data_IF_032289095525
#
_entry.id   IF_032289095525
#
_cell.length_a   1.000
_cell.length_b   1.000
_cell.length_c   1.000
_cell.angle_alpha   90.00
_cell.angle_beta   90.00
_cell.angle_gamma   90.00
#
_symmetry.space_group_name_H-M   'P 1'
#
loop_
_entity.id
_entity.type
_entity.pdbx_description
1 polymer ?
#
# COMPACT_ATOMS: atom_id res chain seq x y z
N UNK A 1 25.23 1.61 -26.11
CA UNK A 1 24.82 0.07 -25.01
C UNK A 1 25.62 0.14 -24.18
N UNK A 2 24.43 0.67 -23.05
CA UNK A 2 24.90 0.90 -21.82
C UNK A 2 24.06 -0.17 -21.11
N UNK A 3 25.16 -1.25 -20.82
CA UNK A 3 24.11 -2.54 -19.51
C UNK A 3 24.05 -1.72 -18.19
N UNK A 4 22.66 -1.41 -17.87
CA UNK A 4 22.39 -0.64 -16.81
C UNK A 4 22.62 -2.07 -15.71
N UNK A 5 23.70 -1.73 -15.14
CA UNK A 5 24.11 -2.44 -14.08
C UNK A 5 23.27 -2.53 -13.27
N UNK A 6 22.64 -3.82 -12.98
CA UNK A 6 21.31 -4.01 -12.11
C UNK A 6 21.85 -3.55 -10.71
N UNK A 7 21.62 -2.49 -9.93
CA UNK A 7 22.09 -1.78 -8.93
C UNK A 7 21.45 -2.89 -7.81
N UNK A 8 22.85 -3.25 -7.27
CA UNK A 8 22.85 -4.39 -5.75
C UNK A 8 21.87 -3.96 -5.16
N UNK A 9 21.27 -4.54 -4.40
CA UNK A 9 20.30 -4.63 -2.89
C UNK A 9 21.68 -4.62 -2.12
N UNK A 10 20.81 -3.69 -0.96
CA UNK A 10 21.92 -2.93 -0.09
C UNK A 10 21.35 -3.90 0.98
N UNK A 11 22.93 -4.39 1.56
CA UNK A 11 22.17 -5.06 3.24
C UNK A 11 22.43 -3.89 4.69
N UNK A 12 21.37 -4.12 4.74
CA UNK A 12 21.37 -3.00 5.91
C UNK A 12 22.55 -3.95 7.22
N UNK A 13 23.40 -3.33 8.07
CA UNK A 13 24.01 -3.69 9.19
C UNK A 13 23.16 -3.92 10.26
N UNK A 14 24.23 -4.42 11.42
CA UNK A 14 23.14 -4.53 12.61
C UNK A 14 22.96 -3.32 13.36
N UNK A 15 21.72 -2.79 13.92
CA UNK A 15 21.27 -2.04 14.78
C UNK A 15 21.93 -1.88 16.39
N UNK A 16 22.48 -0.68 16.46
CA UNK A 16 22.47 -0.43 17.74
C UNK A 16 21.81 0.24 18.46
N UNK A 17 21.32 -0.43 19.45
CA UNK A 17 20.10 0.19 20.52
C UNK A 17 20.92 1.12 21.69
N UNK A 18 21.05 1.96 21.97
CA UNK A 18 21.41 3.01 22.57
C UNK A 18 20.88 2.50 24.15
N UNK A 19 19.57 2.10 24.41
CA UNK A 19 18.54 1.96 24.99
C UNK A 19 17.16 1.24 24.72
N UNK A 20 16.25 0.86 25.84
CA UNK A 20 15.20 0.03 25.56
C UNK A 20 14.20 1.43 24.74
N UNK A 21 13.43 0.42 23.71
CA UNK A 21 12.04 1.02 23.01
C UNK A 21 11.23 1.60 23.82
N UNK A 22 10.55 3.29 24.14
CA UNK A 22 9.62 3.52 25.20
C UNK A 22 8.27 3.56 24.71
N UNK A 23 7.44 3.65 25.16
CA UNK A 23 6.02 3.78 24.61
C UNK A 23 5.91 5.13 25.12
N UNK A 24 5.36 6.01 24.20
CA UNK A 24 5.28 7.42 24.19
C UNK A 24 3.25 7.19 24.36
N UNK A 25 3.02 7.93 25.52
CA UNK A 25 1.56 8.01 25.73
C UNK A 25 1.39 9.49 25.31
N UNK A 26 -0.42 9.18 25.48
CA UNK A 26 -0.52 10.86 24.93
C UNK A 26 -0.49 11.84 25.84
N UNK A 27 0.00 13.43 25.63
CA UNK A 27 0.77 14.23 26.60
C UNK A 27 -0.37 14.82 27.32
N UNK A 28 -1.90 14.31 27.29
CA UNK A 28 -3.08 14.63 28.65
C UNK A 28 -3.90 13.26 28.18
N UNK A 29 -4.34 12.95 29.19
CA UNK A 29 -5.39 11.37 29.17
C UNK A 29 -6.93 12.00 28.66
N UNK A 30 -7.21 11.20 28.10
CA UNK A 30 -8.56 10.77 27.85
C UNK A 30 -9.34 9.76 28.53
N UNK A 31 -10.22 9.67 28.73
CA UNK A 31 -11.15 8.97 29.46
C UNK A 31 -11.28 7.35 28.69
N UNK A 32 -10.93 6.45 28.89
CA UNK A 32 -10.51 5.41 28.50
C UNK A 32 -12.13 4.30 28.13
N UNK A 33 -12.21 4.28 26.90
CA UNK A 33 -13.57 4.38 26.05
C UNK A 33 -12.85 2.95 24.98
N UNK A 34 -13.84 2.52 24.53
CA UNK A 34 -13.70 1.32 23.23
C UNK A 34 -14.12 1.76 22.36
N UNK A 35 -13.43 1.96 21.35
CA UNK A 35 -13.77 1.89 19.54
C UNK A 35 -14.39 1.27 18.79
N UNK A 36 -15.45 1.40 18.49
CA UNK A 36 -15.91 0.45 17.33
C UNK A 36 -15.35 0.27 16.05
N UNK A 37 -14.93 -0.79 15.36
CA UNK A 37 -14.36 -1.06 14.13
C UNK A 37 -15.55 -1.23 13.23
N UNK A 38 -15.43 -0.11 12.40
CA UNK A 38 -16.41 -0.83 10.78
C UNK A 38 -16.07 -1.79 10.12
N UNK A 39 -17.09 -2.76 9.77
CA UNK A 39 -16.80 -3.79 8.25
C UNK A 39 -15.16 -2.99 7.25
N UNK A 40 -15.35 -2.24 7.16
CA UNK A 40 -14.24 -1.74 5.90
C UNK A 40 -12.66 -1.52 7.11
N UNK A 41 -12.93 -1.62 8.49
CA UNK A 41 -12.02 -1.66 8.79
C UNK A 41 -11.69 -3.16 9.69
N UNK A 42 -12.10 -3.64 10.21
CA UNK A 42 -11.69 -5.22 10.75
C UNK A 42 -12.44 -6.43 9.58
N UNK A 43 -11.30 -5.99 8.59
CA UNK A 43 -11.54 -7.39 7.56
C UNK A 43 -10.05 -8.19 7.89
N UNK A 44 -10.60 -9.53 8.05
CA UNK A 44 -9.06 -9.97 8.48
C UNK A 44 -8.21 -10.41 7.36
N UNK A 45 -8.02 -9.42 6.07
CA UNK A 45 -6.74 -9.24 5.25
C UNK A 45 -6.43 -8.19 6.30
N UNK A 46 -6.75 -7.28 6.56
CA UNK A 46 -6.66 -5.99 6.82
C UNK A 46 -5.68 -6.21 8.32
N UNK A 47 -5.72 -7.53 9.17
CA UNK A 47 -4.91 -7.54 10.47
C UNK A 47 -3.49 -7.60 10.64
N UNK A 48 -2.77 -6.33 9.62
CA UNK A 48 -1.19 -6.44 9.80
C UNK A 48 -0.94 -4.90 9.98
N UNK A 49 -0.06 -4.57 10.28
CA UNK A 49 0.38 -3.23 10.43
C UNK A 49 1.18 -3.04 8.58
N UNK A 50 0.53 -1.91 7.56
CA UNK A 50 1.62 -1.03 7.11
C UNK A 50 2.90 -0.59 7.27
N UNK A 51 4.04 -0.66 6.94
CA UNK A 51 5.05 -0.37 6.99
C UNK A 51 5.84 0.77 6.40
N UNK A 52 6.19 2.03 6.62
CA UNK A 52 6.54 2.92 5.47
C UNK A 52 7.98 3.03 5.99
N UNK A 53 8.88 3.11 5.06
CA UNK A 53 10.17 4.13 5.59
C UNK A 53 10.66 5.04 4.74
N UNK A 54 10.98 6.39 5.06
CA UNK A 54 11.63 7.71 5.29
C UNK A 54 13.12 7.77 5.47
N UNK A 55 13.69 8.38 4.08
CA UNK A 55 15.11 9.05 4.35
C UNK A 55 15.29 9.97 4.45
N UNK A 56 16.43 10.47 5.55
CA UNK A 56 16.39 12.61 5.64
C UNK A 56 17.70 12.56 5.47
N UNK A 57 18.08 13.77 5.07
CA UNK A 57 19.44 14.24 4.88
C UNK A 57 20.00 14.90 6.02
N UNK A 58 19.22 15.31 7.12
CA UNK A 58 19.47 15.67 8.33
C UNK A 58 18.47 14.94 9.58
N UNK A 59 19.46 14.63 10.85
CA UNK A 59 18.73 14.21 12.05
C UNK A 59 17.68 14.60 13.14
N UNK A 60 16.81 14.38 13.01
CA UNK A 60 15.39 14.78 13.89
C UNK A 60 16.06 14.67 15.06
N UNK A 61 16.02 15.38 16.64
CA UNK A 61 16.30 14.50 17.51
C UNK A 61 15.27 13.92 18.02
N UNK A 62 15.18 12.62 18.82
CA UNK A 62 14.78 11.34 19.31
C UNK A 62 13.77 11.86 20.11
N UNK A 63 14.02 13.30 20.81
CA UNK A 63 13.39 13.96 22.38
C UNK A 63 11.98 14.68 21.62
N UNK A 64 12.51 15.54 20.41
CA UNK A 64 11.22 16.35 19.75
C UNK A 64 10.53 15.18 18.91
N UNK A 65 10.83 14.37 18.54
CA UNK A 65 9.88 13.22 17.86
C UNK A 65 8.82 12.69 18.53
N UNK A 66 9.62 12.17 20.07
CA UNK A 66 9.16 11.83 21.10
C UNK A 66 7.87 12.46 21.93
N UNK A 67 8.14 14.22 21.63
CA UNK A 67 7.26 14.52 22.60
C UNK A 67 6.27 15.33 21.29
N UNK A 68 6.55 15.61 20.21
CA UNK A 68 5.68 15.61 18.83
C UNK A 68 4.58 14.41 19.33
N UNK A 69 4.98 13.03 18.85
CA UNK A 69 4.34 12.03 18.76
C UNK A 69 3.39 12.07 20.23
N UNK A 70 3.93 12.46 21.23
CA UNK A 70 3.05 12.51 22.87
C UNK A 70 1.71 13.69 22.08
N UNK A 71 1.77 14.70 21.57
CA UNK A 71 1.24 15.71 21.56
C UNK A 71 -0.21 15.06 20.89
N UNK A 72 0.49 14.56 18.93
CA UNK A 72 -0.27 13.80 18.20
C UNK A 72 -1.30 13.03 18.34
N UNK A 73 -1.01 12.37 19.50
CA UNK A 73 -1.49 11.23 20.19
C UNK A 73 -2.65 11.29 20.85
N UNK A 74 -2.65 12.69 21.26
CA UNK A 74 -3.94 13.07 22.22
C UNK A 74 -5.00 13.36 21.41
N UNK A 75 -4.81 13.71 19.97
CA UNK A 75 -5.74 14.06 19.34
C UNK A 75 -6.15 12.45 18.01
N UNK A 76 -5.46 11.69 17.82
CA UNK A 76 -5.20 10.44 17.14
C UNK A 76 -5.38 9.27 18.85
N UNK A 77 -6.00 9.72 19.43
CA UNK A 77 -5.84 8.69 21.15
C UNK A 77 -6.47 7.62 20.80
N UNK A 78 -7.07 6.48 19.48
CA UNK A 78 -7.01 5.26 19.16
C UNK A 78 -5.93 4.62 18.77
N UNK A 79 -4.52 5.17 18.15
CA UNK A 79 -3.36 4.64 18.36
C UNK A 79 -2.86 4.22 19.09
N UNK A 80 -3.17 5.07 20.29
CA UNK A 80 -2.32 4.74 21.47
C UNK A 80 -2.99 3.40 22.38
N UNK A 81 -3.61 3.16 21.96
CA UNK A 81 -4.86 1.98 22.25
C UNK A 81 -4.30 0.89 21.69
N UNK A 82 -4.96 -0.54 21.82
CA UNK A 82 -4.87 -1.58 21.78
C UNK A 82 -6.06 -2.20 21.03
N UNK A 83 -5.76 -3.25 20.05
CA UNK A 83 -7.24 -4.24 19.41
C UNK A 83 -7.42 -5.59 20.52
N UNK A 84 -8.89 -5.45 20.47
CA UNK A 84 -9.42 -6.52 21.59
C UNK A 84 -10.50 -7.20 20.77
N UNK A 85 -10.21 -8.79 20.52
CA UNK A 85 -11.40 -9.59 20.27
C UNK A 85 -12.65 -9.14 21.25
N UNK A 86 -13.78 -9.22 20.41
CA UNK A 86 -15.04 -9.06 20.61
C UNK A 86 -16.28 -10.01 20.13
N UNK A 87 -17.37 -10.19 21.03
CA UNK A 87 -17.95 -11.84 20.65
C UNK A 87 -17.22 -13.04 21.57
N UNK A 88 -17.88 -14.16 21.38
CA UNK A 88 -17.46 -15.13 21.97
C UNK A 88 -16.96 -16.31 21.09
N UNK A 89 -16.65 -16.16 19.84
CA UNK A 89 -16.11 -16.48 18.59
C UNK A 89 -14.68 -15.76 18.33
N UNK A 90 -14.56 -14.11 19.43
CA UNK A 90 -13.50 -13.61 18.61
C UNK A 90 -12.83 -12.91 17.33
N UNK A 91 -14.05 -13.40 16.58
CA UNK A 91 -13.73 -13.00 15.19
C UNK A 91 -14.10 -11.62 15.09
N UNK A 92 -14.69 -10.69 15.81
CA UNK A 92 -14.43 -8.99 15.64
C UNK A 92 -13.94 -8.82 16.33
N UNK A 93 -12.94 -7.25 15.67
CA UNK A 93 -11.82 -6.71 16.97
C UNK A 93 -12.78 -4.93 17.36
N UNK A 94 -12.42 -4.71 18.14
CA UNK A 94 -12.29 -3.36 18.68
C UNK A 94 -10.74 -2.46 19.20
N UNK A 95 -10.96 -1.18 19.44
CA UNK A 95 -9.82 -0.96 19.70
C UNK A 95 -10.48 -0.42 21.13
N UNK A 96 -9.84 -1.11 22.39
CA UNK A 96 -9.59 -0.46 23.82
C UNK A 96 -8.95 0.71 23.81
N UNK A 97 -9.51 2.34 24.17
CA UNK A 97 -8.66 3.34 24.12
C UNK A 97 -8.38 3.50 25.35
N UNK A 98 -6.91 3.02 25.81
CA UNK A 98 -6.33 2.87 26.90
C UNK A 98 -5.12 3.73 27.38
N UNK A 99 -5.01 4.16 25.98
CA UNK A 99 -3.80 4.82 26.43
C UNK A 99 -2.35 4.50 26.68
N UNK A 100 -2.22 3.40 26.20
CA UNK A 100 -1.18 2.44 26.62
C UNK A 100 0.39 3.32 26.04
N UNK A 101 0.00 3.64 24.68
CA UNK A 101 1.00 4.51 24.33
C UNK A 101 1.40 3.57 22.62
N UNK A 102 1.87 4.66 22.05
CA UNK A 102 3.12 4.20 20.42
C UNK A 102 4.29 3.53 21.11
N UNK A 103 4.82 2.49 20.70
CA UNK A 103 6.22 2.33 20.80
C UNK A 103 7.14 3.00 19.53
N UNK A 104 8.14 3.95 20.42
CA UNK A 104 9.09 4.59 19.36
C UNK A 104 10.56 3.67 20.06
N UNK A 105 10.99 3.12 18.88
CA UNK A 105 13.12 2.68 19.19
C UNK A 105 13.85 3.71 18.44
N UNK A 106 14.97 4.04 19.43
CA UNK A 106 15.91 4.58 18.73
C UNK A 106 17.60 3.86 18.27
N UNK A 107 17.55 4.04 17.57
CA UNK A 107 19.02 2.99 17.02
C UNK A 107 20.11 3.65 15.99
N UNK A 108 20.83 3.12 15.68
CA UNK A 108 22.24 3.87 14.84
C UNK A 108 22.83 2.64 14.11
N UNK A 109 23.27 2.95 13.00
CA UNK A 109 23.66 2.11 11.81
C UNK A 109 25.20 2.84 11.24
N UNK A 110 26.08 1.75 11.18
CA UNK A 110 27.29 2.27 10.29
C UNK A 110 26.70 2.01 8.50
N UNK A 111 26.10 3.29 8.10
CA UNK A 111 25.91 3.45 7.03
C UNK A 111 24.82 4.79 6.54
N UNK A 112 25.46 5.11 5.54
CA UNK A 112 25.37 6.24 4.67
C UNK A 112 23.83 6.40 4.15
N UNK A 113 22.90 7.87 4.22
CA UNK A 113 22.23 8.02 3.49
C UNK A 113 22.02 7.62 1.43
N UNK A 114 23.64 8.46 1.16
CA UNK A 114 23.77 7.51 -0.10
C UNK A 114 23.88 6.54 -0.67
N UNK A 115 24.93 5.55 0.00
CA UNK A 115 25.09 3.94 0.12
C UNK A 115 23.61 3.57 0.20
N UNK A 116 22.34 3.73 1.20
CA UNK A 116 21.32 3.44 0.92
C UNK A 116 20.20 3.91 -0.19
N UNK A 117 20.54 4.96 -0.46
CA UNK A 117 19.56 5.31 -1.91
C UNK A 117 20.04 4.46 -2.99
N UNK A 118 21.12 4.32 -2.96
CA UNK A 118 21.64 3.61 -4.31
C UNK A 118 21.23 2.26 -4.57
N UNK A 119 20.44 1.19 -3.31
CA UNK A 119 20.31 0.49 -3.71
C UNK A 119 18.38 0.57 -2.98
N UNK A 120 17.50 1.43 -2.47
CA UNK A 120 16.48 1.76 -2.48
C UNK A 120 15.57 1.06 -3.38
N UNK A 121 15.38 1.15 -4.41
CA UNK A 121 14.04 0.45 -5.44
C UNK A 121 14.24 -1.34 -5.00
N UNK A 122 15.36 -1.63 -4.01
CA UNK A 122 15.36 -3.35 -4.06
C UNK A 122 15.55 -3.43 -2.23
N UNK A 123 14.40 -3.43 -1.46
CA UNK A 123 13.87 -3.92 -0.18
C UNK A 123 14.58 -5.42 0.08
N UNK A 124 15.29 -5.73 0.85
CA UNK A 124 15.65 -7.04 0.95
C UNK A 124 15.16 -7.48 2.42
N UNK A 125 15.75 -8.72 3.21
CA UNK A 125 14.90 -9.07 4.16
C UNK A 125 16.01 -8.70 5.76
N UNK A 126 17.11 -7.84 4.99
CA UNK A 126 17.61 -6.93 6.17
C UNK A 126 17.00 -6.01 6.65
N UNK A 127 16.38 -5.01 6.05
CA UNK A 127 15.73 -3.83 6.06
C UNK A 127 14.68 -3.76 7.48
N UNK A 128 14.51 -5.21 7.32
CA UNK A 128 13.58 -5.02 8.59
C UNK A 128 14.14 -5.18 10.10
N UNK A 129 15.56 -4.89 9.98
CA UNK A 129 16.39 -3.92 11.22
C UNK A 129 16.10 -2.56 11.25
N UNK A 130 15.41 -1.89 10.24
CA UNK A 130 15.19 -0.79 10.41
C UNK A 130 14.05 -0.66 11.18
N UNK A 131 13.09 -1.42 11.50
CA UNK A 131 11.91 -1.31 12.39
C UNK A 131 11.63 -1.97 13.74
N UNK A 132 11.85 -1.75 14.46
CA UNK A 132 11.74 -2.39 16.34
C UNK A 132 10.99 -3.58 16.06
N UNK A 133 11.43 -4.75 16.11
CA UNK A 133 10.43 -6.30 16.44
C UNK A 133 9.85 -6.29 17.64
N UNK A 134 8.80 -5.99 17.81
CA UNK A 134 7.77 -6.54 19.21
C UNK A 134 7.55 -7.91 19.17
N UNK A 135 7.78 -8.79 20.26
CA UNK A 135 7.84 -9.72 20.20
C UNK A 135 5.86 -9.87 20.22
N UNK A 136 4.97 -10.31 19.76
CA UNK A 136 3.61 -11.19 19.37
C UNK A 136 3.70 -12.22 18.75
N UNK A 137 3.00 -13.44 19.42
CA UNK A 137 2.82 -14.50 18.85
C UNK A 137 1.56 -14.87 17.65
N UNK A 138 0.64 -13.69 18.16
CA UNK A 138 -0.65 -13.21 17.04
C UNK A 138 -0.69 -11.82 16.98
N UNK A 139 -1.44 -11.01 15.60
CA UNK A 139 -2.32 -9.87 16.16
C UNK A 139 -2.85 -9.41 17.06
N UNK A 140 -3.53 -10.57 17.92
CA UNK A 140 -4.27 -10.21 19.34
C UNK A 140 -3.20 -10.31 19.98
N UNK A 141 -2.26 -11.04 20.37
CA UNK A 141 -1.38 -10.63 21.09
C UNK A 141 -1.08 -8.93 21.85
N UNK A 142 -2.02 -8.29 21.40
CA UNK A 142 -2.05 -6.64 21.94
C UNK A 142 -0.28 -5.85 22.15
N UNK A 143 -0.10 -6.23 20.90
CA UNK A 143 1.01 -5.73 20.51
C UNK A 143 0.20 -3.81 20.00
N UNK A 144 1.73 -3.03 20.57
CA UNK A 144 1.49 -1.43 20.20
C UNK A 144 0.66 -1.79 18.84
N UNK A 145 -0.09 -0.39 18.52
CA UNK A 145 -0.91 -0.14 17.06
C UNK A 145 0.18 0.77 16.03
N UNK A 146 1.09 1.33 16.80
CA UNK A 146 1.73 1.92 15.92
C UNK A 146 3.34 1.56 16.86
N UNK A 147 4.31 1.82 15.72
CA UNK A 147 5.64 1.20 16.13
C UNK A 147 6.33 1.74 15.53
N UNK A 148 7.46 2.72 15.61
CA UNK A 148 8.00 3.28 14.96
C UNK A 148 9.69 3.23 15.24
N UNK A 149 10.41 3.73 14.58
CA UNK A 149 12.23 3.72 14.65
C UNK A 149 13.09 4.58 14.22
N UNK A 150 13.63 5.23 14.96
CA UNK A 150 14.66 6.22 14.13
C UNK A 150 15.82 5.86 14.23
N UNK A 151 16.29 5.67 12.84
CA UNK A 151 17.37 4.92 13.04
C UNK A 151 18.79 6.09 12.45
N UNK A 152 19.68 6.86 13.06
CA UNK A 152 20.21 7.67 12.28
C UNK A 152 21.91 7.63 11.85
N UNK A 153 21.97 7.48 10.92
CA UNK A 153 22.89 7.44 10.07
C UNK A 153 24.41 7.89 10.14
N UNK A 154 25.44 7.22 9.80
CA UNK A 154 27.09 8.16 10.06
C UNK A 154 27.09 8.93 9.21
N UNK A 155 26.41 9.48 8.53
CA UNK A 155 26.17 10.92 7.97
C UNK A 155 25.86 12.03 8.28
N UNK A 156 25.18 12.05 9.36
CA UNK A 156 24.07 12.54 10.55
C UNK A 156 22.77 12.60 9.46
N UNK A 157 22.48 11.98 8.65
CA UNK A 157 21.11 11.73 8.20
C UNK A 157 20.44 10.89 8.84
N UNK A 158 18.88 10.50 9.05
CA UNK A 158 18.39 9.22 9.95
C UNK A 158 17.53 8.62 8.73
N UNK A 159 17.11 7.32 9.29
CA UNK A 159 15.77 6.43 8.61
C UNK A 159 14.62 6.60 9.41
N UNK A 160 13.45 6.99 8.97
CA UNK A 160 12.59 6.71 10.03
C UNK A 160 11.46 5.67 9.24
N UNK A 161 11.50 4.57 10.08
CA UNK A 161 10.44 3.64 9.96
C UNK A 161 9.20 3.45 11.03
N UNK A 162 8.24 3.22 10.22
CA UNK A 162 6.63 3.44 10.86
C UNK A 162 5.94 2.06 10.35
N UNK A 163 5.51 1.69 11.62
CA UNK A 163 4.48 0.35 11.07
C UNK A 163 3.15 0.78 11.78
N UNK A 164 2.17 0.62 11.23
CA UNK A 164 0.85 1.58 11.63
C UNK A 164 -0.39 0.21 11.08
N UNK A 165 -0.93 -0.17 12.41
CA UNK A 165 -2.04 -1.13 12.18
C UNK A 165 -3.23 -0.96 11.11
N UNK A 166 -3.48 -1.82 9.94
CA UNK A 166 -4.11 -1.40 9.15
C UNK A 166 -5.50 -1.79 9.58
N UNK A 167 -5.97 -2.38 10.26
CA UNK A 167 -7.86 -1.88 10.93
C UNK A 167 -7.41 -0.57 11.39
N UNK A 168 -6.74 0.43 11.66
CA UNK A 168 -6.86 1.61 12.33
C UNK A 168 -7.37 3.00 11.26
N UNK A 169 -6.09 2.75 9.63
CA UNK A 169 -6.50 3.45 9.21
C UNK A 169 -5.78 3.05 7.99
N UNK A 170 -6.49 3.55 6.57
CA UNK A 170 -6.25 3.31 5.66
C UNK A 170 -4.53 4.22 5.11
N UNK A 171 -4.05 4.09 3.84
CA UNK A 171 -2.72 5.19 3.76
C UNK A 171 -3.35 6.43 3.48
N UNK A 172 -4.54 6.84 3.48
CA UNK A 172 -5.23 8.26 3.72
C UNK A 172 -4.77 8.72 4.97
N UNK A 173 -5.52 7.65 6.04
CA UNK A 173 -5.64 8.04 7.29
C UNK A 173 -4.10 8.17 8.20
N UNK A 174 -3.66 6.99 7.59
CA UNK A 174 -2.11 7.16 7.74
C UNK A 174 -0.76 8.54 7.81
N UNK A 175 -1.05 9.03 6.49
CA UNK A 175 -0.65 10.30 5.73
C UNK A 175 -1.21 11.27 6.82
N UNK A 176 -2.69 11.62 7.12
CA UNK A 176 -3.69 12.56 7.98
C UNK A 176 -2.28 12.72 9.33
N UNK A 177 -2.51 11.39 10.17
CA UNK A 177 -1.66 11.04 11.29
C UNK A 177 -0.13 11.73 11.02
N UNK A 178 0.63 11.23 10.14
CA UNK A 178 2.21 11.35 9.85
C UNK A 178 2.36 12.69 9.16
N UNK A 179 1.13 13.27 8.46
CA UNK A 179 1.29 15.03 8.46
C UNK A 179 1.45 15.75 9.86
N UNK A 180 0.03 15.11 10.74
CA UNK A 180 -0.25 16.27 12.18
C UNK A 180 1.19 15.82 12.97
N UNK A 181 1.91 14.70 13.34
CA UNK A 181 3.19 14.24 13.89
C UNK A 181 4.22 15.06 13.37
N UNK A 182 4.46 15.56 12.13
CA UNK A 182 5.60 15.74 11.59
C UNK A 182 5.08 17.45 11.64
N UNK A 183 4.19 18.16 11.42
CA UNK A 183 4.12 19.22 11.27
C UNK A 183 4.00 19.96 13.04
N UNK A 184 3.47 18.67 14.18
CA UNK A 184 3.78 18.97 15.93
C UNK A 184 5.69 18.97 15.61
N UNK A 185 6.33 18.27 15.25
CA UNK A 185 7.41 18.06 14.98
C UNK A 185 8.32 19.35 15.23
N UNK A 186 7.84 19.42 13.34
CA UNK A 186 8.50 21.08 12.87
C UNK A 186 8.32 22.36 13.40
N UNK A 187 6.82 22.49 14.28
CA UNK A 187 6.51 23.04 15.01
C UNK A 187 5.42 23.14 15.97
N UNK A 188 6.32 22.79 17.56
CA UNK A 188 5.70 22.33 18.62
C UNK A 188 4.16 23.15 19.22
N UNK A 189 4.09 24.30 18.46
CA UNK A 189 2.33 25.07 18.85
C UNK A 189 1.78 25.18 18.10
N UNK A 190 1.99 24.61 16.77
CA UNK A 190 1.08 24.42 15.44
C UNK A 190 -0.66 24.00 15.98
N UNK A 191 -1.27 24.54 15.59
CA UNK A 191 -2.72 23.86 15.58
C UNK A 191 -2.59 23.08 14.51
N UNK A 192 -3.19 21.98 15.14
CA UNK A 192 -3.70 20.86 13.84
C UNK A 192 -4.42 21.35 12.56
N UNK A 193 -4.00 20.88 11.67
CA UNK A 193 -5.01 21.81 10.20
C UNK A 193 -6.51 21.20 10.04
N UNK A 194 -6.39 20.06 10.60
CA UNK A 194 -7.65 18.93 10.62
C UNK A 194 -7.98 18.22 11.66
N UNK A 195 -8.88 18.32 12.39
CA UNK A 195 -9.04 17.39 13.95
C UNK A 195 -9.76 15.85 13.35
N UNK A 196 -9.23 15.03 13.71
CA UNK A 196 -9.27 13.42 14.32
C UNK A 196 -10.91 13.26 13.95
N UNK A 197 -11.83 12.72 12.89
CA UNK A 197 -12.51 12.29 13.53
C UNK A 197 -12.74 10.67 13.39
N UNK A 198 -13.43 10.39 14.57
CA UNK A 198 -13.02 8.86 15.19
C UNK A 198 -14.35 7.85 15.28
N UNK A 199 -15.36 8.56 14.62
CA UNK A 199 -17.01 7.60 14.89
C UNK A 199 -16.73 7.13 13.85
N UNK A 200 -16.48 5.32 13.97
CA UNK A 200 -16.58 4.66 13.03
C UNK A 200 -18.34 3.78 12.32
N UNK A 201 -19.26 4.72 13.35
CA UNK A 201 -20.61 3.69 13.59
C UNK A 201 -21.47 4.42 11.97
N UNK A 202 -20.63 5.72 11.62
CA UNK A 202 -21.41 6.56 10.32
C UNK A 202 -20.83 4.92 8.76
N UNK A 203 -20.19 4.22 8.94
CA UNK A 203 -19.99 2.84 8.49
C UNK A 203 -20.44 1.47 9.28
N UNK A 204 -21.62 1.53 9.79
CA UNK A 204 -22.13 0.58 10.61
C UNK A 204 -23.15 -0.46 9.70
N UNK A 205 -23.49 -1.60 9.47
CA UNK A 205 -24.26 -2.00 8.77
C UNK A 205 -25.96 -1.80 8.81
N UNK A 206 -26.75 -2.24 7.76
CA UNK A 206 -28.18 -2.19 7.76
C UNK A 206 -28.68 -3.17 8.38
N UNK A 207 -29.71 -2.97 9.01
CA UNK A 207 -30.51 -3.56 9.79
C UNK A 207 -31.77 -3.86 9.36
N UNK A 208 -32.37 -4.84 8.87
CA UNK A 208 -31.24 -6.00 8.13
C UNK A 208 -30.24 -5.85 7.44
N UNK A 209 -29.17 -6.29 7.21
CA UNK A 209 -28.06 -6.72 5.99
C UNK A 209 -29.03 -6.48 4.77
N UNK A 210 -28.49 -5.78 3.64
CA UNK A 210 -28.79 -5.93 1.86
C UNK A 210 -27.81 -5.89 1.31
N UNK A 211 -27.67 -7.07 0.19
CA UNK A 211 -26.55 -7.58 -0.35
C UNK A 211 -27.23 -6.98 -1.54
N UNK A 212 -27.21 -5.79 -1.90
CA UNK A 212 -28.28 -5.35 -3.52
C UNK A 212 -27.00 -6.08 -4.81
N UNK A 213 -25.74 -5.85 -4.45
CA UNK A 213 -24.91 -6.31 -5.79
C UNK A 213 -23.99 -7.52 -5.47
N UNK A 214 -23.20 -8.02 -7.04
CA UNK A 214 -22.70 -9.08 -7.01
C UNK A 214 -21.38 -8.39 -6.56
N UNK A 215 -20.21 -9.07 -5.87
CA UNK A 215 -19.09 -8.58 -5.15
C UNK A 215 -17.91 -9.60 -5.83
N UNK A 216 -17.66 -9.42 -7.40
CA UNK A 216 -16.61 -10.72 -7.84
C UNK A 216 -15.28 -10.21 -7.20
N UNK A 217 -14.74 -9.44 -6.40
CA UNK A 217 -13.58 -9.06 -5.72
C UNK A 217 -13.41 -10.44 -4.15
N UNK A 218 -14.84 -10.63 -3.80
CA UNK A 218 -14.66 -11.98 -2.91
C UNK A 218 -15.07 -13.46 -3.71
N UNK A 219 -15.49 -13.55 -4.87
CA UNK A 219 -15.72 -14.60 -5.75
C UNK A 219 -14.90 -15.43 -6.17
N UNK A 220 -14.58 -16.63 -6.15
CA UNK A 220 -13.89 -17.51 -6.36
C UNK A 220 -13.77 -18.31 -7.77
N UNK A 221 -13.72 -18.58 -8.71
CA UNK A 221 -14.15 -18.86 -9.81
C UNK A 221 -14.56 -20.26 -10.01
N UNK A 222 -15.63 -20.17 -10.42
CA UNK A 222 -16.18 -21.93 -10.78
C UNK A 222 -14.99 -22.97 -10.31
N UNK A 223 -15.43 -23.99 -9.55
CA UNK A 223 -14.44 -25.11 -9.22
C UNK A 223 -14.01 -26.28 -10.62
N UNK A 224 -15.03 -25.74 -11.58
CA UNK A 224 -14.57 -26.23 -12.83
C UNK A 224 -13.52 -26.60 -13.46
N UNK A 225 -12.57 -25.46 -13.53
CA UNK A 225 -11.17 -25.48 -14.06
C UNK A 225 -10.17 -25.86 -12.53
N UNK A 226 -10.24 -27.34 -13.13
CA UNK A 226 -9.69 -28.24 -12.24
C UNK A 226 -7.95 -27.80 -12.37
N UNK A 227 -7.78 -26.96 -13.13
CA UNK A 227 -6.17 -26.87 -13.71
C UNK A 227 -6.07 -25.43 -13.15
N UNK A 228 -6.68 -24.68 -12.80
CA UNK A 228 -6.74 -23.22 -11.47
C UNK A 228 -5.68 -23.14 -10.77
N UNK A 229 -4.88 -24.32 -10.64
CA UNK A 229 -4.39 -24.27 -9.22
C UNK A 229 -4.54 -22.91 -8.68
N UNK A 230 -3.81 -23.02 -7.06
CA UNK A 230 -3.86 -21.39 -6.66
C UNK A 230 -2.62 -20.49 -7.18
N UNK A 231 -2.96 -19.56 -8.22
CA UNK A 231 -1.69 -19.10 -8.93
C UNK A 231 -0.88 -18.06 -7.80
N UNK A 232 -1.88 -17.83 -6.63
CA UNK A 232 -1.43 -16.50 -5.86
C UNK A 232 -0.50 -17.83 -4.67
N UNK A 233 -1.08 -18.58 -4.21
CA UNK A 233 -0.05 -19.89 -3.49
C UNK A 233 1.04 -20.35 -4.20
N UNK A 234 0.60 -20.77 -5.63
CA UNK A 234 1.73 -21.03 -6.24
C UNK A 234 2.84 -20.06 -6.41
N UNK A 235 2.78 -18.81 -6.46
CA UNK A 235 3.65 -17.39 -6.85
C UNK A 235 4.18 -17.44 -5.42
N UNK A 236 3.61 -17.61 -4.03
CA UNK A 236 4.31 -17.56 -2.82
C UNK A 236 5.09 -18.44 -2.37
N UNK A 237 5.28 -19.40 -3.17
CA UNK A 237 6.62 -20.90 -2.70
C UNK A 237 7.30 -20.52 -4.04
N UNK A 238 6.89 -19.70 -4.45
CA UNK A 238 8.75 -19.24 -5.37
C UNK A 238 9.20 -18.20 -5.04
N UNK A 239 10.72 -18.82 -4.72
CA UNK A 239 12.16 -17.25 -4.21
C UNK A 239 11.59 -16.29 -5.08
N UNK A 240 10.82 -15.17 -4.11
CA UNK A 240 10.63 -13.55 -4.84
C UNK A 240 11.33 -12.80 -4.50
N UNK A 241 11.70 -11.92 -5.59
CA UNK A 241 12.65 -10.73 -5.82
C UNK A 241 11.76 -9.42 -5.96
N UNK A 242 12.22 -8.77 -5.58
CA UNK A 242 11.88 -7.26 -5.78
C UNK A 242 12.25 -6.32 -7.36
N UNK A 243 11.39 -5.97 -8.03
CA UNK A 243 11.01 -5.55 -9.03
C UNK A 243 10.77 -4.16 -8.63
N UNK A 244 11.67 -3.05 -9.18
CA UNK A 244 11.41 -1.68 -9.08
C UNK A 244 11.35 -0.61 -10.41
N UNK A 245 10.63 0.21 -11.07
CA UNK A 245 10.26 0.43 -12.44
C UNK A 245 9.99 1.87 -12.28
N UNK A 246 10.71 2.76 -12.73
CA UNK A 246 10.61 4.42 -12.30
C UNK A 246 9.61 4.90 -13.83
N UNK A 247 8.71 5.05 -14.07
CA UNK A 247 8.08 5.49 -15.32
C UNK A 247 7.92 7.23 -15.39
N UNK A 248 8.65 7.36 -16.16
CA UNK A 248 8.89 9.15 -16.22
C UNK A 248 7.30 9.60 -16.90
N UNK A 249 7.30 10.94 -16.67
CA UNK A 249 5.86 11.82 -17.29
C UNK A 249 5.94 11.97 -18.97
N UNK A 250 6.69 11.61 -19.72
CA UNK A 250 7.00 11.10 -21.47
C UNK A 250 6.87 9.99 -21.43
N UNK A 251 6.79 8.35 -20.63
CA UNK A 251 6.84 7.48 -20.83
C UNK A 251 5.13 7.41 -20.12
N UNK A 252 4.55 7.91 -19.73
CA UNK A 252 2.99 7.76 -19.24
C UNK A 252 2.18 8.70 -20.17
N UNK A 253 2.50 9.34 -20.45
CA UNK A 253 1.92 10.86 -21.36
C UNK A 253 2.05 9.46 -23.19
N UNK A 254 3.17 8.82 -23.75
CA UNK A 254 3.02 7.93 -24.52
C UNK A 254 2.30 6.83 -24.43
N UNK A 255 2.16 6.04 -23.26
CA UNK A 255 1.38 4.86 -22.99
C UNK A 255 -0.12 5.40 -22.65
N UNK A 256 -0.75 6.75 -22.54
CA UNK A 256 -2.31 7.24 -22.99
C UNK A 256 -1.87 7.72 -24.58
N UNK A 257 -1.17 8.30 -25.55
CA UNK A 257 -0.93 8.31 -26.74
C UNK A 257 -1.68 7.11 -27.47
N UNK A 258 -0.92 5.88 -27.25
CA UNK A 258 -1.60 4.82 -27.79
C UNK A 258 -2.65 3.82 -27.77
N UNK A 259 -3.34 4.91 -26.36
CA UNK A 259 -4.83 4.81 -25.61
C UNK A 259 -6.10 6.01 -27.07
N UNK A 260 -5.44 6.93 -27.44
CA UNK A 260 -6.53 8.05 -28.03
C UNK A 260 -6.43 7.78 -29.47
N UNK A 261 -7.56 7.70 -30.62
CA UNK A 261 -8.33 9.08 -30.04
C UNK A 261 -9.73 8.06 -29.15
N UNK A 262 -9.50 6.73 -28.72
CA UNK A 262 -10.56 5.81 -28.41
C UNK A 262 -10.57 5.94 -27.04
N UNK A 263 -10.11 6.38 -25.67
CA UNK A 263 -10.09 6.19 -24.64
C UNK A 263 -9.31 7.31 -23.97
N UNK A 264 -9.84 8.48 -23.20
CA UNK A 264 -9.57 8.76 -22.51
C UNK A 264 -9.08 8.69 -20.69
N UNK A 265 -7.80 8.25 -20.84
CA UNK A 265 -7.35 7.56 -19.32
C UNK A 265 -6.75 8.73 -18.59
N UNK A 266 -6.73 8.38 -16.76
CA UNK A 266 -6.03 8.65 -16.05
C UNK A 266 -4.35 7.83 -16.22
N UNK A 267 -3.37 8.32 -15.24
CA UNK A 267 -1.72 7.61 -14.92
C UNK A 267 -2.01 6.53 -14.60
N UNK A 268 -3.07 6.24 -13.56
CA UNK A 268 -2.95 5.33 -12.58
C UNK A 268 -4.22 4.39 -13.58
N UNK A 269 -5.08 4.72 -14.71
CA UNK A 269 -5.76 3.52 -15.27
C UNK A 269 -4.71 3.27 -16.24
N UNK A 270 -3.93 3.71 -16.93
CA UNK A 270 -2.79 3.01 -17.99
C UNK A 270 -1.68 2.54 -16.90
N UNK A 271 -1.00 2.92 -16.11
CA UNK A 271 -0.32 2.39 -15.57
C UNK A 271 -0.68 0.50 -14.98
N UNK A 272 -1.87 0.64 -14.39
CA UNK A 272 -2.76 -0.40 -13.63
C UNK A 272 -2.68 -1.41 -14.93
N UNK A 273 -3.18 -1.27 -15.78
CA UNK A 273 -3.76 -2.18 -17.17
C UNK A 273 -2.02 -2.42 -17.91
N UNK A 274 -1.08 -1.70 -17.76
CA UNK A 274 0.13 -1.62 -18.87
C UNK A 274 0.60 -2.87 -17.58
N UNK A 275 0.74 -2.65 -16.57
CA UNK A 275 1.40 -3.53 -15.10
C UNK A 275 0.80 -4.84 -15.01
N UNK A 276 -0.31 -5.24 -15.20
CA UNK A 276 -1.66 -6.03 -15.13
C UNK A 276 -0.68 -6.85 -16.43
N UNK A 277 -0.81 -6.32 -18.27
CA UNK A 277 -0.97 -7.11 -18.82
C UNK A 277 0.65 -7.61 -18.85
N UNK A 278 1.39 -6.82 -18.19
CA UNK A 278 3.24 -7.51 -18.41
C UNK A 278 3.16 -8.56 -17.47
N UNK A 279 2.36 -8.34 -16.31
CA UNK A 279 2.51 -9.51 -15.55
C UNK A 279 2.08 -10.48 -15.95
N UNK A 280 0.77 -10.67 -16.12
CA UNK A 280 0.36 -12.04 -17.25
C UNK A 280 0.97 -12.78 -17.91
N UNK A 281 1.41 -11.57 -18.86
CA UNK A 281 2.82 -11.83 -20.17
C UNK A 281 3.99 -12.67 -19.15
N UNK A 282 4.14 -12.25 -18.30
CA UNK A 282 5.50 -12.92 -18.02
C UNK A 282 5.12 -13.95 -17.39
N UNK A 283 4.05 -14.47 -16.50
CA UNK A 283 3.34 -15.77 -15.70
C UNK A 283 3.15 -16.82 -17.40
N UNK A 284 2.48 -16.38 -18.26
CA UNK A 284 2.60 -17.10 -18.97
C UNK A 284 1.46 -17.71 -18.83
N UNK A 285 0.38 -17.82 -17.85
CA UNK A 285 -0.82 -18.67 -17.23
C UNK A 285 -1.81 -19.18 -18.83
N UNK A 286 -2.44 -20.53 -18.34
CA UNK A 286 -3.56 -20.91 -19.86
C UNK A 286 -4.52 -19.87 -19.95
N UNK A 287 -4.60 -19.27 -21.48
CA UNK A 287 -5.35 -18.56 -22.48
C UNK A 287 -7.07 -19.21 -21.20
N UNK A 288 -7.51 -19.83 -20.98
CA UNK A 288 -8.96 -19.80 -20.69
C UNK A 288 -8.82 -19.29 -19.24
N UNK A 289 -7.77 -19.40 -18.71
CA UNK A 289 -7.70 -19.11 -16.93
C UNK A 289 -8.69 -17.00 -16.93
N UNK A 290 -9.68 -17.18 -15.80
CA UNK A 290 -10.07 -16.05 -15.13
C UNK A 290 -9.19 -15.27 -14.49
N UNK A 291 -8.70 -14.40 -14.70
CA UNK A 291 -7.64 -13.29 -14.10
C UNK A 291 -8.35 -11.89 -13.53
N UNK A 292 -8.01 -11.39 -12.14
CA UNK A 292 -8.53 -10.47 -11.41
C UNK A 292 -7.40 -9.16 -11.40
N UNK A 293 -7.93 -7.92 -11.72
CA UNK A 293 -7.19 -6.89 -11.21
C UNK A 293 -8.01 -6.39 -10.09
N UNK A 294 -7.71 -6.49 -9.06
CA UNK A 294 -7.83 -5.56 -7.58
C UNK A 294 -6.93 -4.42 -7.57
N UNK A 295 -7.78 -2.91 -7.12
CA UNK A 295 -7.07 -2.67 -6.85
C UNK A 295 -7.95 -1.08 -5.75
N UNK A 296 -6.95 -1.25 -5.01
CA UNK A 296 -7.60 0.22 -3.70
C UNK A 296 -7.97 1.45 -4.54
N UNK A 297 -9.57 1.49 -3.68
CA UNK A 297 -10.44 2.43 -4.81
C UNK A 297 -10.79 3.75 -3.11
N UNK A 298 -10.53 5.10 -2.91
CA UNK A 298 -11.06 5.61 -2.22
C UNK A 298 -12.63 5.73 -2.26
N UNK A 299 -13.45 5.97 -0.95
CA UNK A 299 -14.84 6.13 -1.15
C UNK A 299 -15.39 6.90 -0.56
N UNK A 300 -14.55 8.09 0.53
CA UNK A 300 -14.93 8.91 1.15
C UNK A 300 -16.27 9.67 0.42
N UNK A 301 -15.60 10.39 -0.80
CA UNK A 301 -17.09 11.17 -1.29
C UNK A 301 -17.79 10.68 -2.48
N UNK A 302 -17.60 8.82 -2.31
CA UNK A 302 -18.96 8.76 -3.09
C UNK A 302 -19.97 7.45 -2.45
N UNK A 303 -19.74 7.82 -0.70
CA UNK A 303 -21.06 7.35 -0.02
C UNK A 303 -21.48 9.08 0.40
N UNK A 304 -22.89 8.30 0.53
CA UNK A 304 -24.07 9.80 1.06
C UNK A 304 -24.86 9.58 2.35
N UNK A 305 -24.57 9.84 3.17
CA UNK A 305 -23.69 11.39 3.51
C UNK A 305 -22.10 10.68 3.30
N UNK A 306 -21.35 12.04 2.55
CA UNK A 306 -20.02 11.56 2.66
C UNK A 306 -19.01 11.37 3.63
N UNK A 307 -17.90 10.82 3.95
CA UNK A 307 -17.23 10.66 5.11
C UNK A 307 -16.91 11.81 5.44
N UNK A 308 -16.71 12.68 6.79
CA UNK A 308 -16.16 13.56 6.94
C UNK A 308 -14.81 13.92 7.17
N UNK A 309 -15.03 15.30 6.63
CA UNK A 309 -13.22 15.45 7.11
C UNK A 309 -12.47 15.43 8.42
N UNK A 310 -11.60 14.64 8.13
CA UNK A 310 -11.08 14.30 8.89
C UNK A 310 -10.76 12.72 9.20
N UNK A 311 -11.90 11.74 8.94
CA UNK A 311 -11.98 11.08 8.79
C UNK A 311 -10.77 9.71 8.68
N UNK A 312 -10.18 9.02 9.69
CA UNK A 312 -8.65 8.74 9.40
C UNK A 312 -8.86 6.93 8.99
N UNK A 313 -9.84 6.60 9.41
CA UNK A 313 -10.14 4.76 9.23
C UNK A 313 -10.46 4.34 8.03
N UNK A 314 -10.80 3.07 8.11
CA UNK A 314 -10.55 2.73 6.75
C UNK A 314 -11.53 3.21 5.70
N UNK A 315 -11.30 3.91 4.65
CA UNK A 315 -12.28 4.45 3.70
C UNK A 315 -12.06 4.07 2.34
N UNK A 316 -11.79 2.99 2.25
CA UNK A 316 -11.40 2.25 0.58
C UNK A 316 -11.98 1.02 0.19
N UNK A 317 -11.95 0.08 -0.66
CA UNK A 317 -12.60 -0.62 -1.04
C UNK A 317 -11.84 -1.17 -2.03
N UNK A 318 -11.49 -2.49 -2.23
CA UNK A 318 -11.35 -3.13 -3.58
C UNK A 318 -11.66 -3.48 -4.77
N UNK A 319 -11.84 -2.26 -6.05
CA UNK A 319 -12.42 -2.71 -7.10
C UNK A 319 -11.79 -4.12 -7.70
N UNK A 320 -12.49 -4.43 -8.59
CA UNK A 320 -12.40 -5.62 -9.40
C UNK A 320 -12.63 -5.55 -10.75
N UNK A 321 -11.48 -5.65 -11.79
CA UNK A 321 -11.12 -5.30 -13.23
C UNK A 321 -10.88 -7.52 -12.84
N UNK A 322 -12.07 -7.92 -14.17
CA UNK A 322 -12.15 -9.46 -14.66
C UNK A 322 -12.03 -9.45 -16.08
N UNK A 323 -11.53 -10.45 -16.46
CA UNK A 323 -11.10 -10.69 -17.81
C UNK A 323 -10.41 -12.70 -18.12
N UNK A 324 -10.38 -13.16 -19.21
CA UNK A 324 -9.77 -14.29 -19.78
C UNK A 324 -8.02 -13.43 -19.47
N UNK A 325 -7.23 -14.75 -19.58
CA UNK A 325 -5.69 -14.26 -20.23
C UNK A 325 -6.01 -13.57 -21.58
N UNK A 326 -6.24 -15.03 -21.91
CA UNK A 326 -6.47 -14.51 -24.14
C UNK A 326 -6.75 -12.96 -23.91
N UNK A 327 -8.25 -12.68 -23.56
CA UNK A 327 -8.49 -11.32 -24.10
C UNK A 327 -7.50 -10.15 -23.62
N UNK A 328 -6.93 -10.17 -22.28
CA UNK A 328 -5.81 -9.49 -22.00
C UNK A 328 -4.69 -9.22 -22.80
N UNK A 329 -4.33 -10.49 -22.88
CA UNK A 329 -2.99 -10.94 -24.07
C UNK A 329 -3.32 -10.22 -25.57
N UNK A 330 -4.22 -10.98 -26.27
CA UNK A 330 -4.28 -10.41 -27.40
C UNK A 330 -4.98 -9.12 -27.32
N UNK A 331 -5.85 -8.26 -26.86
CA UNK A 331 -6.51 -7.39 -27.30
C UNK A 331 -5.51 -6.61 -27.10
N UNK A 332 -5.71 -5.11 -27.73
CA UNK A 332 -5.46 -4.01 -27.51
C UNK A 332 -4.87 -3.35 -26.15
N UNK A 333 -4.53 -2.37 -25.89
CA UNK A 333 -4.15 -1.65 -24.89
C UNK A 333 -5.37 -0.78 -24.35
N UNK A 334 -6.66 -1.18 -25.30
CA UNK A 334 -7.98 0.33 -24.61
C UNK A 334 -8.06 -1.05 -23.41
N UNK A 335 -8.45 -2.55 -23.75
CA UNK A 335 -9.26 -3.60 -22.99
C UNK A 335 -9.37 -3.41 -21.73
N UNK A 336 -7.72 -3.57 -21.45
CA UNK A 336 -6.99 -3.33 -20.01
C UNK A 336 -7.47 -1.99 -19.17
N UNK A 337 -7.30 -0.93 -20.05
CA UNK A 337 -8.27 0.46 -19.76
C UNK A 337 -9.37 0.53 -19.50
N UNK A 338 -10.19 -0.09 -20.45
CA UNK A 338 -11.89 -0.38 -20.23
C UNK A 338 -11.85 -0.73 -18.80
N UNK A 339 -11.72 -1.96 -18.50
CA UNK A 339 -12.00 -2.96 -17.38
C UNK A 339 -11.97 -1.80 -16.58
N UNK A 340 -9.98 -2.03 -16.32
CA UNK A 340 -10.17 -0.91 -14.95
C UNK A 340 -11.40 0.32 -14.82
N UNK A 341 -11.48 1.09 -16.23
CA UNK A 341 -12.36 2.28 -15.76
C UNK A 341 -14.15 1.74 -15.35
N UNK A 342 -14.29 0.82 -16.13
CA UNK A 342 -15.78 0.01 -15.54
C UNK A 342 -16.12 -0.41 -13.95
N UNK A 343 -14.56 -1.19 -13.63
CA UNK A 343 -14.56 -1.10 -12.33
C UNK A 343 -14.67 -0.42 -11.35
N UNK A 344 -13.94 1.10 -11.66
CA UNK A 344 -14.08 2.35 -10.71
C UNK A 344 -15.59 2.87 -10.95
N UNK A 345 -16.43 2.47 -12.07
CA UNK A 345 -17.85 3.29 -11.98
C UNK A 345 -18.83 2.26 -11.20
N UNK A 346 -18.18 0.67 -11.26
CA UNK A 346 -19.31 0.11 -10.43
C UNK A 346 -19.12 0.46 -9.28
N UNK A 347 -17.85 0.95 -8.52
CA UNK A 347 -18.04 1.27 -7.07
C UNK A 347 -18.72 2.52 -7.14
N UNK A 348 -19.98 2.28 -6.67
CA UNK A 348 -20.80 3.96 -6.37
C UNK A 348 -20.66 3.38 -4.95
N UNK A 349 -21.68 4.66 -3.96
CA UNK A 349 -22.00 4.18 -3.00
C UNK A 349 -23.17 3.09 -2.26
N UNK A 350 -24.04 2.90 -3.32
CA UNK A 350 -24.56 1.76 -2.69
C UNK A 350 -23.64 0.44 -2.87
N UNK A 351 -22.98 0.31 -3.98
CA UNK A 351 -22.10 -0.66 -3.80
C UNK A 351 -21.63 -0.59 -2.95
N UNK A 352 -20.76 0.44 -2.09
CA UNK A 352 -20.33 0.28 -0.86
C UNK A 352 -20.83 -0.26 0.32
N UNK A 353 -21.92 0.18 0.33
CA UNK A 353 -22.92 -0.26 1.14
C UNK A 353 -23.44 -1.96 1.34
N UNK A 354 -23.75 -2.29 -0.04
CA UNK A 354 -23.66 -3.49 0.35
C UNK A 354 -22.53 -4.77 0.23
N UNK A 355 -21.41 -3.94 0.17
CA UNK A 355 -20.70 -4.53 0.57
C UNK A 355 -20.04 -4.67 1.99
N UNK A 356 -20.27 -3.47 2.91
CA UNK A 356 -20.22 -3.15 4.82
C UNK A 356 -21.31 -4.25 4.90
N UNK A 357 -22.19 -4.54 4.43
CA UNK A 357 -23.48 -5.41 4.68
C UNK A 357 -22.86 -6.79 4.34
N UNK A 358 -22.43 -7.19 3.18
CA UNK A 358 -22.12 -8.49 3.03
C UNK A 358 -20.96 -8.96 3.47
N UNK A 359 -19.67 -8.18 4.23
CA UNK A 359 -19.08 -8.43 5.09
C UNK A 359 -19.43 -8.72 6.73
N UNK A 360 -20.75 -8.06 6.74
CA UNK A 360 -21.21 -8.19 8.44
C UNK A 360 -21.99 -9.56 8.24
N UNK A 361 -22.43 -10.05 7.18
CA UNK A 361 -23.42 -11.43 6.85
C UNK A 361 -22.75 -12.59 6.58
N UNK A 362 -21.43 -12.32 5.95
CA UNK A 362 -20.49 -13.55 5.69
C UNK A 362 -18.90 -13.13 6.02
N UNK A 363 -18.50 -12.62 6.46
CA UNK A 363 -17.16 -12.12 6.88
C UNK A 363 -15.91 -12.90 5.85
N UNK A 364 -16.56 -12.33 4.44
CA UNK A 364 -15.59 -13.29 3.56
C UNK A 364 -14.29 -12.17 3.27
N UNK A 365 -13.18 -13.10 2.37
CA UNK A 365 -12.13 -12.43 2.25
C UNK A 365 -12.04 -11.98 0.74
N UNK A 366 -10.91 -11.11 0.60
CA UNK A 366 -11.50 -11.27 -0.94
C UNK A 366 -10.49 -12.04 -1.91
N UNK A 367 -10.88 -12.68 -3.24
CA UNK A 367 -10.00 -13.55 -3.69
C UNK A 367 -8.98 -13.34 -4.47
N UNK A 368 -7.64 -13.91 -4.00
CA UNK A 368 -6.17 -13.60 -4.63
C UNK A 368 -5.77 -14.59 -5.33
N UNK A 369 -6.84 -15.73 -5.47
CA UNK A 369 -6.21 -16.58 -5.98
C UNK A 369 -5.86 -16.65 -7.41
N UNK A 370 -6.18 -15.83 -8.17
CA UNK A 370 -6.12 -15.52 -9.16
C UNK A 370 -5.92 -13.90 -9.79
N UNK A 371 -5.32 -12.88 -8.85
CA UNK A 371 -5.60 -11.89 -9.05
C UNK A 371 -4.08 -11.03 -8.54
N UNK A 372 -3.84 -9.72 -9.50
CA UNK A 372 -2.94 -8.71 -9.38
C UNK A 372 -3.82 -7.61 -8.41
N UNK A 373 -2.89 -7.54 -7.10
CA UNK A 373 -3.38 -6.46 -6.26
C UNK A 373 -2.56 -5.01 -6.71
N UNK A 374 -3.41 -3.81 -7.00
CA UNK A 374 -2.44 -2.71 -6.97
C UNK A 374 -2.91 -1.84 -5.74
N UNK A 375 -2.05 -1.34 -5.03
CA UNK A 375 -2.18 -0.01 -4.65
C UNK A 375 -1.58 1.44 -4.51
N UNK A 376 -1.90 2.61 -4.70
CA UNK A 376 -1.38 3.68 -5.57
C UNK A 376 -1.26 4.53 -3.85
N UNK A 377 0.45 5.06 -4.02
CA UNK A 377 0.65 5.83 -2.71
C UNK A 377 1.04 7.12 -3.46
N UNK A 378 0.79 7.34 -4.40
CA UNK A 378 1.17 8.51 -5.87
C UNK A 378 0.30 9.68 -5.31
N UNK A 379 -0.60 9.79 -4.12
CA UNK A 379 -1.54 11.27 -3.76
C UNK A 379 -1.50 11.13 -2.18
N UNK A 380 -0.61 10.60 -1.36
CA UNK A 380 -0.77 10.76 -0.30
C UNK A 380 0.24 11.97 0.49
N UNK A 381 0.61 12.64 0.17
CA UNK A 381 2.22 13.57 0.29
C UNK A 381 2.74 13.28 1.46
N UNK A 382 3.21 11.82 1.00
CA UNK A 382 3.99 11.26 1.75
C UNK A 382 5.66 11.71 1.91
N UNK A 383 5.79 12.43 0.80
CA UNK A 383 6.76 12.52 -0.31
C UNK A 383 7.52 14.05 0.54
N UNK A 384 6.36 14.78 1.38
CA UNK A 384 6.26 15.77 1.93
C UNK A 384 6.64 16.41 3.29
N UNK A 385 6.45 15.20 3.93
CA UNK A 385 7.00 14.94 5.11
C UNK A 385 8.17 15.61 6.10
N UNK A 386 8.52 16.76 6.65
CA UNK A 386 9.09 17.30 6.93
C UNK A 386 9.02 17.63 8.43
N UNK A 387 9.68 16.75 9.33
CA UNK A 387 9.93 16.72 10.97
C UNK A 387 10.62 18.07 11.31
N UNK A 388 11.22 18.51 10.25
CA UNK A 388 12.49 19.91 11.00
C UNK A 388 13.51 19.57 10.82
N UNK A 389 13.90 18.73 9.91
CA UNK A 389 14.99 17.93 9.06
C UNK A 389 15.36 18.35 7.38
N UNK A 390 14.09 19.02 7.09
CA UNK A 390 13.68 18.86 5.46
C UNK A 390 12.81 17.63 5.34
N UNK A 391 12.51 17.66 3.91
CA UNK A 391 11.58 16.93 3.37
C UNK A 391 12.45 15.13 3.23
N UNK A 392 11.63 14.43 2.60
CA UNK A 392 12.39 12.72 2.95
C UNK A 392 13.28 13.49 1.46
N UNK A 393 14.34 12.29 1.34
CA UNK A 393 15.57 11.89 -0.35
C UNK A 393 14.37 10.69 -0.51
N UNK A 394 14.05 9.93 0.04
CA UNK A 394 13.30 8.93 -0.44
C UNK A 394 11.93 8.55 0.35
N UNK A 395 10.88 8.25 -0.10
CA UNK A 395 10.05 6.98 0.83
C UNK A 395 9.51 5.82 0.18
N UNK A 396 9.30 5.04 0.37
CA UNK A 396 8.71 3.52 0.16
C UNK A 396 8.22 2.71 1.11
N UNK A 397 7.90 1.67 0.95
CA UNK A 397 7.23 0.30 1.30
C UNK A 397 8.71 -0.44 2.24
N UNK A 398 8.57 -0.63 3.68
CA UNK A 398 9.87 -1.30 4.11
C UNK A 398 10.32 -2.72 3.79
N UNK A 399 9.84 -2.85 2.76
CA UNK A 399 9.41 -4.74 2.02
C UNK A 399 8.39 -4.63 1.05
N UNK A 400 9.16 -5.35 0.33
CA UNK A 400 8.61 -5.77 -1.49
C UNK A 400 7.80 -6.66 -1.16
N UNK A 401 6.55 -6.66 -1.44
CA UNK A 401 5.63 -7.99 -0.96
C UNK A 401 5.32 -8.18 -2.53
N UNK A 402 4.30 -9.15 -2.81
CA UNK A 402 3.85 -9.45 -4.08
C UNK A 402 2.68 -8.65 -4.38
N UNK A 403 2.38 -7.57 -3.83
CA UNK A 403 1.37 -7.05 -4.05
C UNK A 403 2.27 -5.29 -5.28
N UNK A 404 1.70 -5.14 -5.82
CA UNK A 404 2.04 -3.66 -6.91
C UNK A 404 1.98 -2.76 -5.91
N UNK A 405 2.64 -1.92 -5.76
CA UNK A 405 2.41 -0.32 -5.23
C UNK A 405 3.30 0.50 -5.80
N UNK A 406 2.14 1.53 -6.44
CA UNK A 406 2.67 3.21 -6.99
C UNK A 406 2.93 3.96 -6.34
N UNK A 407 4.60 4.68 -6.06
CA UNK A 407 5.28 5.10 -5.31
C UNK A 407 5.48 6.74 -5.77
N UNK A 408 5.26 7.77 -4.87
CA UNK A 408 5.80 8.86 -5.94
C UNK A 408 6.82 9.00 -5.85
N UNK A 409 7.29 9.97 -6.72
CA UNK A 409 9.07 10.43 -7.29
C UNK A 409 9.67 11.49 -6.53
N UNK A 410 10.43 11.40 -5.35
CA UNK A 410 10.54 12.84 -4.51
C UNK A 410 10.94 13.81 -5.80
N UNK A 411 10.78 14.79 -5.67
CA UNK A 411 10.91 15.89 -6.67
C UNK A 411 10.33 16.19 -7.95
N UNK A 412 9.52 14.93 -8.33
CA UNK A 412 8.89 14.89 -9.48
C UNK A 412 6.96 13.82 -9.55
N UNK A 413 6.30 15.08 -8.95
CA UNK A 413 4.69 14.45 -9.16
C UNK A 413 4.11 13.78 -10.18
N UNK A 414 4.85 13.97 -11.46
CA UNK A 414 4.35 13.46 -12.47
C UNK A 414 4.84 12.14 -12.81
N UNK A 415 6.11 11.72 -12.55
CA UNK A 415 6.52 10.26 -12.60
C UNK A 415 5.83 9.07 -11.37
N UNK A 416 6.00 8.24 -11.60
CA UNK A 416 5.67 6.70 -10.59
C UNK A 416 6.74 6.33 -10.76
N UNK A 417 7.07 5.40 -9.53
CA UNK A 417 7.83 4.41 -9.10
C UNK A 417 6.85 2.77 -9.11
N UNK A 418 7.42 1.88 -9.94
CA UNK A 418 5.85 0.86 -9.17
C UNK A 418 7.53 -0.20 -8.69
N UNK A 419 6.78 -0.80 -7.81
CA UNK A 419 7.06 -1.56 -6.90
C UNK A 419 6.90 -2.61 -6.24
N UNK A 420 7.14 -4.21 -6.73
CA UNK A 420 6.52 -5.47 -6.15
C UNK A 420 7.51 -6.56 -6.22
N UNK A 421 7.19 -7.43 -5.44
CA UNK A 421 8.02 -8.95 -5.80
C UNK A 421 7.79 -9.93 -6.87
N UNK A 422 8.15 -10.65 -7.53
CA UNK A 422 7.73 -10.99 -8.43
C UNK A 422 8.16 -12.86 -8.59
N UNK A 423 8.61 -13.52 -8.75
CA UNK A 423 9.25 -15.04 -8.98
C UNK A 423 9.92 -14.72 -9.36
N UNK A 424 12.00 -15.17 -9.27
CA UNK A 424 12.68 -15.10 -9.64
C UNK A 424 13.30 -15.00 -11.20
N UNK A 425 12.40 -16.49 -11.48
CA UNK A 425 12.69 -16.47 -12.76
C UNK A 425 12.04 -16.04 -14.16
N UNK A 426 11.01 -15.18 -13.12
CA UNK A 426 10.25 -14.18 -14.72
C UNK A 426 10.71 -12.42 -14.62
N UNK A 427 11.63 -12.63 -13.24
CA UNK A 427 11.75 -11.10 -13.05
C UNK A 427 12.30 -10.17 -14.17
N UNK A 428 13.33 -10.55 -14.75
CA UNK A 428 13.64 -9.94 -16.13
C UNK A 428 12.60 -9.55 -17.23
N UNK A 429 12.03 -11.36 -17.42
CA UNK A 429 10.83 -10.73 -18.63
C UNK A 429 9.49 -9.96 -18.16
N UNK A 430 9.38 -9.69 -16.77
CA UNK A 430 8.35 -9.06 -16.54
C UNK A 430 9.02 -7.25 -16.66
N UNK A 431 10.40 -7.37 -16.10
CA UNK A 431 10.58 -5.86 -16.30
C UNK A 431 11.00 -5.31 -17.79
N UNK A 432 11.17 -6.61 -18.68
CA UNK A 432 11.01 -6.28 -20.38
C UNK A 432 9.69 -5.63 -20.95
N UNK A 433 8.61 -6.80 -20.14
CA UNK A 433 7.51 -6.19 -20.62
C UNK A 433 6.82 -5.14 -20.00
N UNK A 434 7.82 -4.80 -19.37
CA UNK A 434 7.08 -3.62 -18.45
C UNK A 434 7.60 -2.28 -19.22
N UNK A 435 8.87 -2.65 -19.57
CA UNK A 435 9.52 -0.93 -20.34
C UNK A 435 9.14 -1.30 -22.31
N UNK A 436 8.24 -2.17 -22.66
CA UNK A 436 8.14 -2.23 -24.19
C UNK A 436 7.12 -1.41 -24.08
N UNK A 437 7.21 -1.30 -25.24
CA UNK A 437 6.34 0.25 -25.71
C UNK A 437 6.13 1.59 -25.15
N UNK A 438 7.32 2.16 -24.25
CA UNK A 438 7.30 3.27 -22.88
C UNK A 438 8.13 4.40 -24.11
N UNK A 439 9.00 3.75 -25.12
CA UNK A 439 9.81 4.39 -26.20
C UNK A 439 9.48 4.29 -27.55
N UNK A 440 9.63 5.54 -28.18
CA UNK A 440 8.82 5.71 -29.47
C UNK A 440 9.78 5.13 -30.37
N UNK A 441 10.99 4.68 -30.16
CA UNK A 441 11.46 3.36 -31.26
C UNK A 441 11.76 1.90 -30.84
N UNK A 442 10.85 1.53 -30.89
CA UNK A 442 9.99 0.20 -30.22
C UNK A 442 8.62 -0.51 -31.28
N UNK A 443 8.33 0.60 -31.79
CA UNK A 443 7.37 0.20 -32.92
C UNK A 443 7.46 -0.49 -33.82
N UNK A 444 9.35 -1.26 -34.38
CA UNK A 444 9.38 -1.49 -35.91
C UNK A 444 9.65 -2.61 -36.48
N UNK A 445 9.47 -3.77 -34.69
CA UNK A 445 10.50 -5.19 -35.21
C UNK A 445 9.39 -6.45 -35.06
N UNK A 446 8.00 -5.92 -34.92
CA UNK A 446 7.10 -7.05 -35.10
C UNK A 446 6.27 -8.28 -36.31
N UNK A 447 6.77 -6.93 -37.78
CA UNK A 447 6.07 -7.37 -38.65
C UNK A 447 6.54 -8.44 -40.00
N UNK A 448 7.69 -8.61 -39.43
CA UNK A 448 8.50 -9.48 -40.38
C UNK A 448 9.03 -11.01 -39.69
N UNK A 449 8.17 -12.06 -38.97
CA UNK A 449 8.57 -13.18 -39.33
C UNK A 449 7.10 -13.90 -39.69
N UNK A 450 6.40 -13.83 -41.05
CA UNK A 450 5.61 -14.66 -41.65
C UNK A 450 5.74 -14.61 -43.00
N UNK A 451 6.72 -15.48 -44.03
CA UNK A 451 6.91 -15.34 -45.13
C UNK A 451 7.77 -15.68 -45.63
N UNK A 452 7.77 -17.00 -45.36
CA UNK A 452 8.86 -17.91 -46.37
C UNK A 452 9.42 -19.57 -46.44
N UNK A 453 8.28 -20.21 -46.40
CA UNK A 453 8.95 -21.34 -47.52
C UNK A 453 7.62 -22.14 -48.00
N UNK A 454 7.74 -21.95 -49.37
CA UNK A 454 7.33 -22.26 -50.40
C UNK A 454 7.28 -24.51 -50.44
#
# INVERSE_FOLDING_TARGET
>A
MAEAAMAKSIEIPDCCYPKEPVLVRPSSSKPRHTLYLSNLDDQKFLRFSIKYLYVYKRSVGVEALTTSLSKVLVEYHPLAGRLRPVGEDGEKCQVDCNGEGALLAEAYVDLTAEEFLQGCGRPNRSWRKLLYRVEAQSFLDVPPLVVQQVTHLSCGGMILCTAINHCLSDAIGTAQFLHAWALLAAKPDANLPVNAFHDRCILKPRVPPEIAFSHPEFSSPPAQDSHSGDLFQFLLSQPLVPVSLTFTPSQILHLKKQSVPSIKCTSFEVLASHVWRAWIKSLDPPASLRIKLLFSMNVRGRLKPELPGGYYGNGFVLACAETSVEELVTSNAHHGIKLVQEAKKRVTGEYVRSMIDLLEERRVKPDLSSSLVISSWTKLGLEELDFGGGRPLHMGPLASEIYCVFLPVTGDLHAFTMIMSVPHEIADRFQQYCRRGLDDDDDDDDDTEKGGSG
#
